data_IF_359458916113
#
_entry.id   IF_359458916113
#
_cell.length_a   1.000
_cell.length_b   1.000
_cell.length_c   1.000
_cell.angle_alpha   90.00
_cell.angle_beta   90.00
_cell.angle_gamma   90.00
#
_symmetry.space_group_name_H-M   'P 1'
#
loop_
_entity.id
_entity.type
_entity.pdbx_description
1 polymer ?
#
# COMPACT_ATOMS: atom_id res chain seq x y z
N UNK A 1 -38.71 -10.14 8.19
CA UNK A 1 -38.93 -9.32 6.74
C UNK A 1 -38.84 -9.93 5.80
N UNK A 2 -39.44 -8.41 4.56
CA UNK A 2 -39.12 -9.09 3.84
C UNK A 2 -38.50 -8.52 2.76
N UNK A 3 -37.52 -9.77 1.90
CA UNK A 3 -36.52 -9.33 0.82
C UNK A 3 -36.77 -9.11 -0.48
N UNK A 4 -36.51 -8.49 -1.44
CA UNK A 4 -36.55 -8.04 -2.73
C UNK A 4 -35.36 -8.34 -3.34
N UNK A 5 -35.13 -9.14 -4.44
CA UNK A 5 -33.46 -8.91 -4.98
C UNK A 5 -34.12 -8.59 -6.63
N UNK A 6 -33.21 -7.85 -7.06
CA UNK A 6 -33.08 -7.32 -8.42
C UNK A 6 -31.49 -8.12 -8.94
N UNK A 7 -32.00 -8.71 -9.99
CA UNK A 7 -30.46 -9.49 -10.61
C UNK A 7 -30.09 -8.69 -12.39
N UNK A 8 -29.10 -7.68 -12.30
CA UNK A 8 -28.58 -7.34 -13.37
C UNK A 8 -28.77 -6.23 -13.73
N UNK A 9 -29.70 -5.19 -12.44
CA UNK A 9 -29.94 -4.02 -12.72
C UNK A 9 -28.58 -2.71 -12.94
N UNK A 10 -29.14 -1.90 -13.84
CA UNK A 10 -28.00 -0.57 -14.54
C UNK A 10 -28.68 0.63 -13.47
N UNK A 11 -27.54 1.11 -12.63
CA UNK A 11 -27.61 2.32 -12.28
C UNK A 11 -27.32 2.81 -12.34
N UNK A 12 -28.12 4.39 -12.76
CA UNK A 12 -28.37 5.64 -13.43
C UNK A 12 -28.22 6.71 -13.04
N UNK A 13 -27.24 7.59 -12.61
CA UNK A 13 -27.06 9.35 -11.65
C UNK A 13 -26.46 9.86 -12.74
N UNK A 14 -27.76 10.87 -13.02
CA UNK A 14 -27.14 11.90 -14.32
C UNK A 14 -26.86 11.45 -15.25
N UNK A 15 -25.74 11.80 -16.15
CA UNK A 15 -25.21 10.70 -16.94
C UNK A 15 -24.56 9.57 -17.15
N UNK A 16 -24.14 9.17 -15.77
CA UNK A 16 -23.34 8.14 -15.56
C UNK A 16 -23.87 6.48 -14.76
N UNK A 17 -23.36 5.90 -15.60
CA UNK A 17 -23.81 4.56 -15.48
C UNK A 17 -23.42 3.34 -14.92
N UNK A 18 -23.26 2.81 -13.38
CA UNK A 18 -22.89 1.59 -12.89
C UNK A 18 -23.68 0.16 -13.26
N UNK A 19 -22.97 -0.87 -14.32
CA UNK A 19 -23.89 -1.83 -14.31
C UNK A 19 -23.99 -2.99 -12.96
N UNK A 20 -24.79 -3.63 -12.24
CA UNK A 20 -24.45 -3.93 -11.31
C UNK A 20 -24.81 -5.52 -11.42
N UNK A 21 -24.24 -6.59 -10.48
CA UNK A 21 -24.70 -7.47 -10.54
C UNK A 21 -26.36 -8.29 -9.69
N UNK A 22 -26.30 -7.43 -8.43
CA UNK A 22 -27.79 -7.53 -7.70
C UNK A 22 -27.52 -6.49 -6.76
N UNK A 23 -28.75 -5.88 -7.11
CA UNK A 23 -29.46 -5.54 -5.95
C UNK A 23 -30.53 -6.00 -4.93
N UNK A 24 -30.37 -5.93 -3.30
CA UNK A 24 -31.11 -6.65 -2.38
C UNK A 24 -31.17 -5.91 -1.32
N UNK A 25 -33.02 -5.76 -1.47
CA UNK A 25 -33.27 -4.82 -0.44
C UNK A 25 -34.05 -5.52 0.75
N UNK A 26 -34.31 -5.00 2.28
CA UNK A 26 -34.69 -5.64 3.57
C UNK A 26 -35.70 -4.97 3.63
N UNK A 27 -36.47 -5.31 3.79
CA UNK A 27 -37.72 -4.43 4.28
C UNK A 27 -38.47 -5.07 5.80
N UNK A 28 -38.77 -4.67 6.93
CA UNK A 28 -39.37 -4.95 7.81
C UNK A 28 -40.63 -4.98 7.73
N UNK A 29 -41.41 -6.00 8.22
CA UNK A 29 -42.50 -6.40 8.13
C UNK A 29 -43.48 -5.25 9.08
N UNK A 30 -43.23 -4.51 9.90
CA UNK A 30 -43.23 -3.12 10.14
C UNK A 30 -43.99 -2.30 9.35
N UNK A 31 -42.57 -2.08 8.43
CA UNK A 31 -42.90 -0.68 7.03
C UNK A 31 -43.92 -0.99 6.65
N UNK A 32 -44.57 -2.51 6.23
CA UNK A 32 -45.46 -2.73 5.03
C UNK A 32 -46.68 -2.58 5.66
N UNK A 33 -46.89 -2.77 7.13
CA UNK A 33 -48.04 -2.49 8.08
C UNK A 33 -48.02 -1.22 8.34
N UNK A 34 -47.39 -0.32 8.37
CA UNK A 34 -47.23 1.09 9.19
C UNK A 34 -47.89 2.22 7.94
N UNK A 35 -48.08 3.09 7.99
CA UNK A 35 -48.20 4.08 7.03
C UNK A 35 -46.68 4.93 6.72
N UNK A 36 -45.89 4.20 7.04
CA UNK A 36 -44.38 4.62 6.96
C UNK A 36 -43.13 3.36 6.22
N UNK A 37 -43.36 3.82 5.16
CA UNK A 37 -42.77 2.85 3.88
C UNK A 37 -40.95 3.13 4.28
N UNK A 38 -40.15 2.03 4.73
CA UNK A 38 -38.55 2.03 5.06
C UNK A 38 -38.06 1.23 4.46
N UNK A 39 -36.96 1.08 4.19
CA UNK A 39 -36.17 0.47 3.57
C UNK A 39 -34.80 0.28 4.62
N UNK A 40 -34.80 -1.32 5.78
CA UNK A 40 -33.46 -1.18 6.62
C UNK A 40 -32.42 -1.62 6.02
N UNK A 41 -32.42 -2.44 5.23
CA UNK A 41 -31.24 -2.94 4.86
C UNK A 41 -30.99 -2.56 3.02
N UNK A 42 -30.18 -2.54 2.61
CA UNK A 42 -29.72 -2.25 0.93
C UNK A 42 -28.23 -3.03 0.48
N UNK A 43 -27.93 -4.15 0.26
CA UNK A 43 -27.11 -4.85 -0.54
C UNK A 43 -26.93 -4.86 -2.10
N UNK A 44 -24.98 -4.09 -2.32
CA UNK A 44 -25.49 -3.84 -3.70
C UNK A 44 -24.22 -4.81 -4.36
N UNK A 45 -24.11 -5.52 -5.06
CA UNK A 45 -22.81 -5.98 -5.69
C UNK A 45 -22.79 -5.67 -6.75
N UNK A 46 -21.66 -5.27 -7.39
CA UNK A 46 -21.09 -5.28 -8.72
C UNK A 46 -21.08 -5.86 -9.53
N UNK A 47 -20.60 -5.74 -11.11
CA UNK A 47 -19.95 -6.57 -12.14
C UNK A 47 -18.85 -5.81 -11.71
N UNK A 48 -17.96 -6.54 -12.64
CA UNK A 48 -16.52 -5.82 -12.98
C UNK A 48 -16.71 -4.37 -13.60
N UNK A 49 -16.00 -3.61 -12.96
CA UNK A 49 -16.22 -2.04 -12.88
C UNK A 49 -14.97 -1.88 -13.44
N UNK A 50 -14.71 -0.87 -13.95
CA UNK A 50 -13.08 0.23 -14.21
C UNK A 50 -13.36 1.06 -13.50
N UNK A 51 -12.03 1.19 -12.79
CA UNK A 51 -11.64 2.58 -11.36
C UNK A 51 -12.51 3.85 -12.02
N UNK A 52 -11.75 4.15 -13.21
CA UNK A 52 -12.07 5.66 -14.19
C UNK A 52 -13.56 5.70 -13.77
N UNK A 53 -14.53 4.42 -14.47
CA UNK A 53 -15.49 4.50 -14.50
C UNK A 53 -16.31 4.73 -12.97
N UNK A 54 -15.83 4.21 -12.10
CA UNK A 54 -16.46 3.97 -10.41
C UNK A 54 -15.87 5.35 -10.02
N UNK A 55 -14.64 6.34 -10.37
CA UNK A 55 -14.37 7.70 -9.76
C UNK A 55 -15.37 8.64 -10.62
N UNK A 56 -15.69 8.39 -12.09
CA UNK A 56 -16.45 9.28 -12.50
C UNK A 56 -17.94 9.67 -12.53
N UNK A 57 -18.35 7.86 -11.82
CA UNK A 57 -19.61 7.75 -11.04
C UNK A 57 -19.84 8.85 -9.94
N UNK A 58 -18.80 8.45 -8.90
CA UNK A 58 -18.73 8.78 -7.88
C UNK A 58 -19.04 10.48 -7.88
N UNK A 59 -18.25 11.13 -8.42
CA UNK A 59 -18.25 12.04 -8.51
C UNK A 59 -19.19 13.14 -9.18
N UNK A 60 -19.95 12.26 -9.57
CA UNK A 60 -21.91 12.67 -10.52
C UNK A 60 -22.94 13.16 -9.43
N UNK A 61 -22.31 11.95 -7.91
CA UNK A 61 -22.75 12.23 -6.28
C UNK A 61 -22.51 12.83 -5.48
N UNK A 62 -21.04 12.93 -5.38
CA UNK A 62 -20.43 13.45 -4.11
C UNK A 62 -19.04 14.33 -4.93
N UNK A 63 -19.00 15.52 -4.76
CA UNK A 63 -17.71 16.12 -5.44
C UNK A 63 -16.76 16.16 -4.01
N UNK A 64 -16.15 15.35 -3.45
CA UNK A 64 -14.92 15.14 -2.67
C UNK A 64 -13.79 15.39 -3.56
N UNK A 65 -12.84 16.10 -2.49
CA UNK A 65 -11.66 16.28 -2.52
C UNK A 65 -10.44 15.26 -3.13
N UNK A 66 -10.52 14.75 -2.24
CA UNK A 66 -10.02 13.24 -2.82
C UNK A 66 -10.20 11.81 -4.33
N UNK A 67 -11.30 12.66 -4.47
CA UNK A 67 -11.88 11.75 -5.73
C UNK A 67 -11.20 13.11 -6.46
N UNK A 68 -11.24 14.14 -6.70
CA UNK A 68 -10.15 14.81 -7.57
C UNK A 68 -8.82 14.24 -7.47
N UNK A 69 -8.55 14.46 -6.62
CA UNK A 69 -7.12 13.93 -6.38
C UNK A 69 -6.62 12.60 -7.23
N UNK A 70 -7.47 11.85 -7.00
CA UNK A 70 -7.68 10.10 -7.56
C UNK A 70 -7.68 10.53 -8.93
N UNK A 71 -8.41 11.28 -9.57
CA UNK A 71 -8.34 11.55 -10.87
C UNK A 71 -7.43 12.24 -11.48
N UNK A 72 -7.03 13.08 -10.86
CA UNK A 72 -5.88 14.06 -11.95
C UNK A 72 -4.59 14.09 -11.06
N UNK A 73 -4.26 13.27 -10.37
CA UNK A 73 -2.74 13.33 -9.53
C UNK A 73 -2.76 11.58 -10.25
N UNK A 74 -3.32 10.80 -9.99
CA UNK A 74 -3.08 9.60 -10.26
C UNK A 74 -4.06 8.94 -11.02
N UNK A 75 -3.12 8.59 -12.42
CA UNK A 75 -3.46 7.93 -13.33
C UNK A 75 -4.33 6.49 -13.02
N UNK A 76 -5.11 6.43 -12.84
CA UNK A 76 -5.98 4.66 -11.99
C UNK A 76 -6.20 4.04 -13.25
N UNK A 77 -5.74 3.14 -13.37
CA UNK A 77 -6.28 2.05 -14.92
C UNK A 77 -6.39 0.51 -14.14
N UNK A 78 -7.46 0.18 -13.99
CA UNK A 78 -8.14 -1.18 -13.38
C UNK A 78 -9.24 -1.41 -12.90
N UNK A 79 -9.62 -2.44 -12.44
CA UNK A 79 -10.70 -3.35 -12.60
C UNK A 79 -11.28 -3.45 -10.80
N UNK A 80 -12.49 -3.50 -10.17
CA UNK A 80 -12.96 -3.75 -9.42
C UNK A 80 -13.89 -4.18 -9.10
N UNK A 81 -14.53 -5.29 -8.31
CA UNK A 81 -15.73 -5.50 -7.93
C UNK A 81 -15.72 -5.60 -6.47
N UNK A 82 -17.39 -4.91 -6.21
CA UNK A 82 -17.30 -4.51 -4.90
C UNK A 82 -18.46 -5.01 -4.33
N UNK A 83 -18.68 -5.30 -3.02
CA UNK A 83 -20.05 -5.40 -2.47
C UNK A 83 -20.29 -4.43 -1.53
N UNK A 84 -21.26 -3.85 -0.95
CA UNK A 84 -21.96 -2.70 -0.05
C UNK A 84 -23.17 -3.21 0.10
N UNK A 85 -22.95 -3.13 1.74
CA UNK A 85 -23.31 -3.40 2.72
C UNK A 85 -24.08 -2.00 3.00
N UNK A 86 -25.42 -1.18 3.14
CA UNK A 86 -25.69 0.16 4.16
C UNK A 86 -27.27 -0.22 4.47
N UNK A 87 -27.00 0.28 6.00
CA UNK A 87 -28.29 0.33 6.69
C UNK A 87 -28.90 1.55 7.35
N UNK A 88 -29.98 1.35 7.22
CA UNK A 88 -30.50 2.83 7.02
C UNK A 88 -31.68 2.53 8.50
N UNK A 89 -31.55 4.01 9.55
CA UNK A 89 -32.86 3.99 10.43
C UNK A 89 -33.98 3.96 9.77
N UNK A 90 -35.28 4.01 10.72
CA UNK A 90 -36.59 4.22 10.29
C UNK A 90 -37.46 5.46 9.53
N UNK A 91 -36.02 6.12 9.77
CA UNK A 91 -36.89 7.71 8.75
C UNK A 91 -36.13 7.66 7.65
N UNK A 92 -35.19 6.63 6.93
CA UNK A 92 -34.57 6.45 6.00
C UNK A 92 -32.71 7.02 5.84
N UNK A 93 -32.60 7.79 7.23
CA UNK A 93 -31.19 8.36 7.13
C UNK A 93 -30.12 6.73 6.99
N UNK A 94 -29.04 7.20 5.99
CA UNK A 94 -28.24 5.89 6.42
C UNK A 94 -27.55 5.92 7.66
N UNK A 95 -27.29 4.74 8.29
CA UNK A 95 -26.26 4.42 9.94
C UNK A 95 -24.89 4.46 9.29
N UNK A 96 -24.31 4.53 10.52
CA UNK A 96 -22.80 4.90 10.19
C UNK A 96 -22.10 3.51 10.11
N UNK A 97 -23.09 2.43 10.40
CA UNK A 97 -22.09 1.07 10.11
C UNK A 97 -22.32 0.34 8.96
N UNK A 98 -21.94 1.11 7.93
CA UNK A 98 -21.98 0.44 6.31
C UNK A 98 -20.64 -0.49 6.09
N UNK A 99 -20.69 -0.74 5.39
CA UNK A 99 -19.86 -1.74 5.16
C UNK A 99 -19.58 -2.09 3.48
N UNK A 100 -18.57 -2.06 3.51
CA UNK A 100 -17.75 -1.95 1.74
C UNK A 100 -16.20 -3.14 1.43
N UNK A 101 -16.87 -3.97 0.70
CA UNK A 101 -15.41 -5.40 0.90
C UNK A 101 -15.79 -5.78 -0.93
N UNK A 102 -14.56 -6.42 -1.44
CA UNK A 102 -14.16 -6.44 -2.46
C UNK A 102 -13.12 -7.04 -2.63
N UNK A 103 -12.31 -6.54 -4.06
CA UNK A 103 -11.11 -6.62 -4.77
C UNK A 103 -11.26 -5.49 -6.11
N UNK A 104 -9.43 -5.60 -5.87
CA UNK A 104 -9.30 -4.47 -6.75
C UNK A 104 -8.17 -5.28 -7.93
N UNK A 105 -8.05 -5.33 -9.22
CA UNK A 105 -6.96 -6.26 -9.70
C UNK A 105 -6.75 -5.07 -11.05
N UNK A 106 -5.52 -5.92 -11.31
CA UNK A 106 -4.75 -5.37 -12.72
C UNK A 106 -4.62 -3.63 -12.53
N UNK A 107 -4.91 -2.92 -11.40
CA UNK A 107 -4.58 -1.80 -11.57
C UNK A 107 -3.12 -1.04 -11.28
N UNK A 108 -2.88 -0.48 -12.85
CA UNK A 108 -1.97 0.59 -12.38
C UNK A 108 -2.24 2.26 -12.18
N UNK A 109 -1.18 2.38 -11.27
CA UNK A 109 -1.19 3.62 -10.82
C UNK A 109 0.68 4.44 -11.28
N UNK A 110 -0.16 5.88 -11.78
CA UNK A 110 1.14 6.69 -12.45
C UNK A 110 1.26 7.66 -11.16
N UNK A 111 2.32 7.92 -10.76
CA UNK A 111 2.42 8.90 -9.27
C UNK A 111 3.44 10.15 -10.16
N UNK A 112 4.54 9.33 -10.79
CA UNK A 112 5.30 10.62 -11.35
C UNK A 112 6.40 10.06 -12.60
N UNK A 113 5.93 10.31 -13.36
CA UNK A 113 7.06 10.07 -14.51
C UNK A 113 8.30 9.35 -14.32
N UNK A 114 9.00 9.11 -13.45
CA UNK A 114 9.68 7.98 -12.76
C UNK A 114 9.07 6.78 -12.17
N UNK A 115 7.94 6.99 -11.41
CA UNK A 115 7.65 6.72 -10.12
C UNK A 115 5.85 5.69 -10.70
N UNK A 116 6.17 4.12 -11.26
CA UNK A 116 4.45 3.87 -11.41
C UNK A 116 4.43 2.51 -10.34
N UNK A 117 2.81 2.35 -10.44
CA UNK A 117 2.90 1.10 -9.17
C UNK A 117 1.94 -0.11 -10.84
N UNK A 118 2.63 -1.13 -10.91
CA UNK A 118 1.79 -1.80 -11.78
C UNK A 118 1.31 -3.35 -11.55
N UNK A 119 0.47 -3.82 -11.85
CA UNK A 119 -0.36 -4.69 -11.44
C UNK A 119 -1.00 -4.95 -9.97
N UNK A 120 -1.39 -3.77 -9.51
CA UNK A 120 -1.75 -3.65 -7.70
C UNK A 120 -3.33 -4.55 -7.91
N UNK A 121 -3.06 -5.37 -7.00
CA UNK A 121 -3.90 -6.74 -6.93
C UNK A 121 -4.34 -6.54 -5.48
N UNK A 122 -5.14 -6.41 -4.32
CA UNK A 122 -5.65 -6.57 -3.19
C UNK A 122 -6.67 -7.24 -3.11
N UNK A 123 -7.41 -7.29 -1.98
CA UNK A 123 -8.57 -7.67 -1.12
C UNK A 123 -9.35 -6.36 -0.56
N UNK A 124 -10.10 -5.66 -0.06
CA UNK A 124 -10.52 -4.48 0.89
C UNK A 124 -11.63 -5.38 1.57
N UNK A 125 -11.67 -5.18 2.86
CA UNK A 125 -12.83 -4.74 3.87
C UNK A 125 -12.86 -3.02 4.56
N UNK A 126 -13.77 -2.57 3.90
CA UNK A 126 -13.81 -0.80 4.90
C UNK A 126 -14.79 -0.99 5.72
N UNK A 127 -14.78 -0.52 6.69
CA UNK A 127 -16.33 -0.15 7.73
C UNK A 127 -15.86 1.39 8.14
N UNK A 128 -16.70 2.01 8.67
CA UNK A 128 -16.57 3.60 9.04
C UNK A 128 -15.14 4.00 9.33
N UNK A 129 -14.50 3.16 10.42
CA UNK A 129 -13.67 3.82 11.24
C UNK A 129 -12.38 2.69 10.77
N UNK A 130 -12.60 1.62 10.13
CA UNK A 130 -11.56 0.49 10.10
C UNK A 130 -11.74 0.17 8.83
N UNK A 131 -9.98 0.19 8.40
CA UNK A 131 -10.04 -0.09 6.63
C UNK A 131 -9.11 -1.29 6.67
N UNK A 132 -9.00 -2.78 6.02
CA UNK A 132 -8.37 -3.42 5.94
C UNK A 132 -8.22 -4.01 4.50
N UNK A 133 -6.86 -4.21 4.28
CA UNK A 133 -6.50 -4.40 2.96
C UNK A 133 -5.65 -5.79 3.03
N UNK A 134 -5.94 -7.01 2.47
CA UNK A 134 -5.36 -7.95 2.18
C UNK A 134 -4.99 -8.29 0.93
N UNK A 135 -3.92 -9.62 0.97
CA UNK A 135 -3.29 -10.52 -0.37
C UNK A 135 -2.98 -9.45 -0.97
N UNK A 136 -2.27 -8.23 -0.49
CA UNK A 136 -1.44 -7.14 -1.76
C UNK A 136 -0.08 -7.32 -2.34
N UNK A 137 -0.49 -7.61 -3.49
CA UNK A 137 0.30 -7.72 -4.77
C UNK A 137 0.71 -6.41 -5.38
N UNK A 138 1.76 -6.03 -5.96
CA UNK A 138 2.18 -4.86 -6.38
C UNK A 138 3.44 -5.27 -7.34
N UNK A 139 3.27 -4.44 -8.22
CA UNK A 139 4.39 -3.77 -9.04
C UNK A 139 5.51 -2.54 -8.94
N UNK A 140 6.06 -2.44 -8.28
CA UNK A 140 6.53 -0.82 -8.00
C UNK A 140 8.01 -0.46 -9.28
N UNK A 141 7.83 0.15 -10.25
CA UNK A 141 8.46 -0.23 -11.80
C UNK A 141 8.78 -1.59 -11.83
N UNK A 142 9.58 -1.86 -11.67
CA UNK A 142 10.00 -3.32 -12.06
C UNK A 142 10.21 -4.29 -10.93
N UNK A 143 9.84 -4.04 -9.72
CA UNK A 143 9.99 -5.08 -8.36
C UNK A 143 8.52 -5.17 -7.93
N UNK A 144 8.50 -6.42 -7.33
CA UNK A 144 7.36 -6.81 -6.91
C UNK A 144 7.22 -7.00 -5.29
N UNK A 145 6.27 -6.19 -5.31
CA UNK A 145 6.37 -5.87 -3.19
C UNK A 145 5.25 -7.12 -2.96
N UNK A 146 4.91 -7.33 -1.77
CA UNK A 146 3.87 -7.84 -1.16
C UNK A 146 3.38 -7.41 0.14
N UNK A 147 2.21 -7.97 0.56
CA UNK A 147 1.73 -7.64 1.95
C UNK A 147 0.76 -8.61 2.16
N UNK A 148 1.02 -9.10 3.03
CA UNK A 148 -0.25 -10.21 3.21
C UNK A 148 -1.28 -9.66 4.15
N UNK A 149 -1.04 -8.34 4.55
CA UNK A 149 -2.14 -7.48 5.34
C UNK A 149 -1.77 -6.09 5.84
N UNK A 150 -2.63 -5.17 5.16
CA UNK A 150 -2.33 -3.63 5.99
C UNK A 150 -3.39 -3.13 6.34
N UNK A 151 -3.60 -3.09 7.74
CA UNK A 151 -4.95 -1.81 8.51
C UNK A 151 -4.50 -0.71 8.86
N UNK A 152 -5.66 0.12 8.61
CA UNK A 152 -6.01 1.17 8.69
C UNK A 152 -6.88 1.59 9.66
N UNK A 153 -6.93 1.90 11.32
CA UNK A 153 -7.83 2.05 12.39
C UNK A 153 -7.70 4.07 12.29
N UNK A 154 -9.85 4.09 12.07
CA UNK A 154 -9.19 5.50 12.96
C UNK A 154 -9.13 5.84 14.48
N UNK A 155 -8.63 6.96 14.80
CA UNK A 155 -8.24 7.29 15.77
C UNK A 155 -8.32 8.63 16.09
N UNK A 156 -9.31 9.23 16.58
CA UNK A 156 -9.75 10.66 16.96
C UNK A 156 -9.99 11.35 15.54
N UNK A 157 -8.48 12.29 14.96
CA UNK A 157 -8.52 13.25 13.96
C UNK A 157 -7.31 12.52 13.33
N UNK A 158 -6.97 11.20 13.16
CA UNK A 158 -5.98 10.57 12.71
C UNK A 158 -6.02 9.10 12.58
N UNK A 159 -5.55 8.53 11.10
CA UNK A 159 -5.62 7.07 10.94
C UNK A 159 -4.23 6.36 11.19
N UNK A 160 -4.17 5.48 11.88
CA UNK A 160 -3.28 4.45 12.37
C UNK A 160 -2.80 3.56 11.03
N UNK A 161 -1.83 3.68 10.43
CA UNK A 161 -1.90 2.56 9.39
C UNK A 161 -0.66 1.88 10.21
N UNK A 162 -0.79 0.26 9.87
CA UNK A 162 -0.28 -0.86 10.42
C UNK A 162 -0.07 -1.96 9.17
N UNK A 163 0.96 -2.44 8.85
CA UNK A 163 1.37 -3.41 7.75
C UNK A 163 2.96 -4.02 7.58
N UNK A 164 3.21 -5.23 7.04
CA UNK A 164 4.44 -5.24 6.52
C UNK A 164 4.20 -5.91 5.22
N UNK A 165 5.36 -5.01 4.68
CA UNK A 165 5.70 -5.29 3.36
C UNK A 165 6.97 -6.21 2.92
N UNK A 166 7.00 -6.98 2.23
CA UNK A 166 7.80 -8.20 1.65
C UNK A 166 8.42 -8.02 -0.25
N UNK A 167 9.48 -8.12 0.01
CA UNK A 167 10.49 -7.93 -1.65
C UNK A 167 10.78 -9.16 -1.50
N UNK A 168 10.75 -10.23 -2.96
CA UNK A 168 11.66 -11.58 -2.89
C UNK A 168 12.76 -10.32 -3.47
N UNK A 169 13.98 -11.43 -3.93
CA UNK A 169 15.41 -11.13 -4.21
C UNK A 169 15.12 -10.02 -4.89
N UNK A 170 15.61 -8.87 -4.69
CA UNK A 170 15.83 -7.16 -5.30
C UNK A 170 17.25 -6.98 -5.85
N UNK A 171 17.67 -6.75 -6.86
CA UNK A 171 18.96 -6.19 -6.96
C UNK A 171 18.85 -5.04 -8.15
N UNK A 172 19.33 -4.19 -7.60
CA UNK A 172 19.43 -2.65 -7.87
C UNK A 172 21.36 -2.30 -8.66
N UNK A 173 21.15 -1.86 -9.66
CA UNK A 173 22.19 -1.59 -10.26
C UNK A 173 22.66 0.09 -9.89
N UNK A 174 23.50 0.66 -10.73
CA UNK A 174 23.81 2.05 -10.44
C UNK A 174 22.93 3.23 -10.59
N UNK A 175 22.07 2.25 -12.10
CA UNK A 175 20.78 3.64 -12.48
C UNK A 175 20.05 3.61 -11.77
N UNK A 176 19.77 2.04 -11.08
CA UNK A 176 18.51 2.07 -10.07
C UNK A 176 18.47 2.78 -8.53
N UNK A 177 20.02 2.80 -8.28
CA UNK A 177 20.39 3.39 -7.22
C UNK A 177 20.16 5.30 -7.09
N UNK A 178 20.56 5.22 -8.44
CA UNK A 178 20.60 6.80 -8.48
C UNK A 178 19.11 7.35 -8.39
N UNK A 179 17.61 6.53 -8.72
CA UNK A 179 16.64 7.15 -8.56
C UNK A 179 16.32 7.38 -6.78
N UNK A 180 17.39 6.60 -5.86
CA UNK A 180 17.29 6.35 -4.55
C UNK A 180 18.38 7.16 -3.87
N UNK A 181 19.09 8.14 -5.08
CA UNK A 181 20.21 9.02 -4.48
C UNK A 181 20.08 9.44 -2.82
N UNK A 182 18.82 10.59 -2.67
CA UNK A 182 18.57 10.62 -1.24
C UNK A 182 18.76 9.73 -0.41
N UNK A 183 18.74 8.32 -0.25
CA UNK A 183 18.23 7.60 0.31
C UNK A 183 20.23 6.93 0.71
N UNK A 184 20.86 6.76 -0.34
CA UNK A 184 22.64 6.04 -0.79
C UNK A 184 23.54 7.53 -0.70
N UNK A 185 23.07 8.25 -0.66
CA UNK A 185 23.84 9.77 -0.67
C UNK A 185 25.78 9.42 -0.34
N UNK A 186 25.55 8.76 0.91
CA UNK A 186 26.55 8.65 1.29
C UNK A 186 27.46 7.38 1.26
N UNK A 187 26.73 6.60 0.61
CA UNK A 187 27.52 5.45 0.24
C UNK A 187 28.02 5.38 -1.47
N UNK A 188 29.07 5.18 -1.71
CA UNK A 188 29.18 4.85 -3.29
C UNK A 188 28.78 3.35 -3.71
N UNK A 189 27.37 3.24 -3.63
CA UNK A 189 27.28 2.00 -3.70
C UNK A 189 27.21 1.84 -5.69
N UNK A 190 27.36 0.74 -5.94
CA UNK A 190 27.27 -0.11 -7.14
C UNK A 190 26.43 -0.88 -7.84
N UNK A 191 25.96 -1.84 -6.57
CA UNK A 191 25.20 -2.59 -6.88
C UNK A 191 24.74 -2.62 -5.36
N UNK A 192 23.35 -3.45 -5.28
CA UNK A 192 23.05 -4.59 -3.79
C UNK A 192 21.81 -5.55 -4.47
N UNK A 193 21.98 -6.63 -4.22
CA UNK A 193 20.99 -7.58 -4.10
C UNK A 193 20.42 -8.11 -2.95
N UNK A 194 19.29 -8.15 -2.49
CA UNK A 194 18.64 -8.09 -1.19
C UNK A 194 17.07 -8.88 -1.09
N UNK A 195 16.61 -9.24 -0.64
CA UNK A 195 14.74 -9.66 0.10
C UNK A 195 15.19 -8.59 1.54
N UNK A 196 13.63 -8.17 1.77
CA UNK A 196 13.34 -7.75 3.05
C UNK A 196 11.77 -7.63 3.42
N UNK A 197 11.91 -7.99 4.55
CA UNK A 197 10.69 -7.88 5.48
C UNK A 197 10.79 -6.69 6.29
N UNK A 198 9.51 -5.88 5.76
CA UNK A 198 9.26 -4.37 6.40
C UNK A 198 8.11 -4.28 7.25
N UNK A 199 8.32 -4.39 8.47
CA UNK A 199 6.94 -3.54 9.55
C UNK A 199 6.95 -2.48 9.96
N UNK A 200 5.55 -1.71 9.53
CA UNK A 200 5.77 -0.01 9.80
C UNK A 200 4.79 0.15 10.14
N UNK A 201 4.57 0.97 11.12
CA UNK A 201 3.22 1.79 11.71
C UNK A 201 3.41 3.34 11.70
N UNK A 202 2.57 3.95 11.25
CA UNK A 202 2.44 5.40 11.15
C UNK A 202 1.34 6.11 11.09
N UNK A 203 0.98 7.27 11.00
CA UNK A 203 -0.36 8.21 11.20
C UNK A 203 -0.42 9.29 10.12
N UNK A 204 -1.78 8.88 10.01
CA UNK A 204 -2.14 9.93 8.44
C UNK A 204 -3.21 11.06 8.86
N UNK A 205 -2.87 12.20 9.01
CA UNK A 205 -4.30 13.05 9.30
C UNK A 205 -5.06 13.15 8.01
N UNK A 206 -6.43 14.29 8.31
CA UNK A 206 -7.04 14.31 7.60
C UNK A 206 -6.57 15.33 6.24
N UNK A 207 -5.73 15.61 6.50
CA UNK A 207 -4.55 16.50 4.84
C UNK A 207 -3.61 15.63 4.21
N UNK A 208 -4.03 14.23 4.54
CA UNK A 208 -2.84 13.43 4.23
C UNK A 208 -1.27 13.33 4.52
N UNK A 209 -1.04 14.22 5.96
CA UNK A 209 0.11 14.08 6.30
C UNK A 209 0.59 13.04 7.28
N UNK A 210 1.97 12.77 6.69
CA UNK A 210 2.76 11.48 7.55
C UNK A 210 2.92 12.10 9.08
N UNK A 211 2.38 11.35 9.72
CA UNK A 211 3.10 11.55 10.85
C UNK A 211 3.87 10.15 11.74
N UNK A 212 4.70 9.95 12.80
CA UNK A 212 5.13 8.80 13.71
C UNK A 212 5.64 7.90 13.30
N UNK A 213 6.05 8.17 11.94
CA UNK A 213 6.61 6.89 11.30
C UNK A 213 7.25 5.85 12.16
N UNK A 214 7.30 4.81 12.23
CA UNK A 214 8.05 3.78 12.89
C UNK A 214 8.10 2.30 12.04
N UNK A 215 9.71 1.97 11.55
CA UNK A 215 9.77 0.94 10.46
C UNK A 215 11.13 -0.05 11.33
N UNK A 216 10.73 -0.90 11.30
CA UNK A 216 11.41 -2.42 11.55
C UNK A 216 11.59 -3.68 9.85
N UNK A 217 13.03 -3.23 9.97
CA UNK A 217 12.73 -3.71 8.50
C UNK A 217 14.12 -5.05 8.62
N UNK A 218 13.87 -5.98 8.62
CA UNK A 218 14.59 -7.45 8.27
C UNK A 218 15.45 -7.63 6.93
N UNK A 219 16.46 -7.49 6.68
CA UNK A 219 17.17 -7.53 5.51
C UNK A 219 18.09 -8.55 5.15
N UNK A 220 17.99 -9.37 3.99
CA UNK A 220 18.77 -10.55 3.51
C UNK A 220 19.72 -9.84 2.44
N UNK A 221 20.74 -9.57 2.92
CA UNK A 221 21.49 -9.19 1.78
C UNK A 221 22.19 -10.33 1.34
N UNK A 222 22.14 -10.00 0.03
CA UNK A 222 23.08 -11.60 -0.87
C UNK A 222 24.06 -10.81 -1.59
N UNK A 223 24.61 -9.77 -1.84
CA UNK A 223 25.36 -9.12 -2.52
C UNK A 223 25.68 -7.34 -2.43
N UNK A 224 26.52 -6.63 -1.81
CA UNK A 224 26.29 -5.07 -2.27
C UNK A 224 28.18 -5.09 -2.43
N UNK A 225 27.87 -4.15 -3.46
CA UNK A 225 29.56 -3.31 -3.85
C UNK A 225 29.50 -2.35 -3.84
N UNK A 226 30.68 -1.81 -2.67
CA UNK A 226 30.77 -0.28 -2.56
C UNK A 226 32.00 -0.15 -3.22
N UNK A 227 32.17 1.15 -3.98
CA UNK A 227 33.46 1.84 -4.57
C UNK A 227 34.63 2.32 -2.85
N UNK A 228 35.84 1.71 -3.08
CA UNK A 228 36.73 2.18 -1.68
C UNK A 228 36.94 3.45 -2.07
N UNK A 229 36.01 4.34 -1.27
CA UNK A 229 36.80 5.82 -1.71
C UNK A 229 37.78 6.33 -0.50
N UNK A 230 38.42 5.75 0.25
CA UNK A 230 39.61 5.76 1.07
C UNK A 230 41.13 5.47 0.83
N UNK A 231 41.51 5.45 -0.47
CA UNK A 231 42.75 5.31 -0.67
C UNK A 231 43.96 4.42 0.10
N UNK A 232 42.99 3.27 0.91
CA UNK A 232 43.47 2.16 1.31
C UNK A 232 44.85 1.56 1.01
N UNK A 233 44.94 1.63 -0.56
CA UNK A 233 45.96 0.90 -1.32
C UNK A 233 47.55 1.68 -1.10
N UNK A 234 47.37 2.63 -0.58
CA UNK A 234 48.71 3.20 -0.59
C UNK A 234 49.21 2.90 1.11
N UNK A 235 48.24 2.19 1.97
CA UNK A 235 48.81 1.89 3.60
C UNK A 235 48.69 0.11 3.19
N UNK A 236 47.71 -0.23 2.75
CA UNK A 236 47.34 -2.30 2.11
C UNK A 236 47.27 -2.12 1.08
N UNK A 237 48.56 -2.73 0.21
CA UNK A 237 48.28 -2.65 -1.01
C UNK A 237 47.79 -3.70 -1.64
N UNK A 238 46.80 -4.97 -0.94
CA UNK A 238 46.15 -6.09 -1.25
C UNK A 238 44.45 -5.32 -0.84
N UNK A 239 43.98 -3.97 -0.48
CA UNK A 239 43.01 -3.96 -0.76
C UNK A 239 42.69 -3.16 -2.06
N UNK A 240 41.17 -4.36 -1.79
CA UNK A 240 40.69 -4.01 -3.51
C UNK A 240 39.96 -2.56 -3.55
N UNK A 241 39.53 -2.41 -4.75
CA UNK A 241 38.99 -1.40 -5.45
C UNK A 241 37.92 -0.83 -5.04
N UNK A 242 37.06 -1.94 -5.05
CA UNK A 242 35.48 -2.57 -4.56
C UNK A 242 35.26 -3.19 -3.06
N UNK A 243 34.57 -2.66 -1.58
CA UNK A 243 34.39 -3.67 -0.90
C UNK A 243 33.04 -4.43 -1.04
N UNK A 244 33.54 -5.34 -0.67
CA UNK A 244 31.71 -5.97 -1.21
C UNK A 244 31.72 -6.99 0.06
N UNK A 245 29.81 -6.30 0.74
CA UNK A 245 29.36 -7.50 1.43
C UNK A 245 28.62 -8.39 0.72
N UNK A 246 28.74 -9.52 1.29
CA UNK A 246 28.12 -10.70 1.05
C UNK A 246 27.20 -11.72 2.29
N UNK A 247 26.30 -12.25 2.24
CA UNK A 247 25.50 -12.97 3.09
C UNK A 247 25.06 -12.06 4.15
N UNK A 248 24.83 -10.97 4.35
CA UNK A 248 24.38 -10.09 5.89
C UNK A 248 23.28 -10.19 5.93
N UNK A 249 22.78 -10.56 6.86
CA UNK A 249 22.33 -10.36 7.86
C UNK A 249 21.76 -8.62 8.75
N UNK A 250 21.12 -7.87 8.46
CA UNK A 250 20.66 -6.30 8.68
C UNK A 250 19.06 -6.24 9.38
N UNK A 251 19.39 -5.93 10.46
CA UNK A 251 18.10 -5.62 11.28
C UNK A 251 18.35 -3.74 11.23
N UNK A 252 17.11 -3.29 10.70
CA UNK A 252 17.04 -1.69 10.61
C UNK A 252 15.92 -1.21 11.36
N UNK A 253 16.37 -0.52 12.69
CA UNK A 253 15.10 0.01 13.35
C UNK A 253 15.15 1.74 12.86
N UNK A 254 13.76 2.50 12.64
CA UNK A 254 13.46 3.51 12.52
C UNK A 254 12.69 4.09 13.57
N UNK A 255 12.57 4.91 14.65
CA UNK A 255 11.38 5.42 15.32
C UNK A 255 11.80 6.72 15.94
N UNK A 256 10.95 7.47 15.73
CA UNK A 256 11.12 8.99 16.79
C UNK A 256 11.97 9.30 16.45
N UNK A 257 12.37 9.37 14.84
CA UNK A 257 13.94 10.10 14.22
C UNK A 257 14.88 9.48 14.57
N UNK A 258 14.85 8.18 15.34
CA UNK A 258 16.24 7.44 16.04
C UNK A 258 16.32 6.40 14.77
N UNK A 259 17.67 6.43 14.46
CA UNK A 259 17.90 5.47 13.05
C UNK A 259 18.67 4.61 13.96
N UNK A 260 18.62 3.02 13.52
CA UNK A 260 19.81 2.01 14.22
C UNK A 260 19.80 1.39 13.20
N UNK A 261 21.08 0.51 12.38
CA UNK A 261 21.19 -0.73 11.96
C UNK A 261 22.15 -1.84 12.64
N UNK A 262 21.70 -2.63 12.51
CA UNK A 262 22.69 -3.82 13.38
C UNK A 262 23.00 -4.65 12.25
N UNK A 263 24.04 -5.46 12.00
CA UNK A 263 24.62 -6.19 10.81
C UNK A 263 25.32 -7.24 10.73
N UNK A 264 25.93 -8.16 10.48
CA UNK A 264 26.14 -8.83 10.32
C UNK A 264 26.65 -9.81 9.35
N UNK A 265 27.79 -10.25 8.71
CA UNK A 265 27.93 -11.47 7.65
C UNK A 265 28.97 -10.96 7.26
N UNK A 266 29.54 -11.48 5.87
CA UNK A 266 30.76 -11.71 4.97
C UNK A 266 31.30 -10.51 4.47
N UNK A 267 32.53 -9.81 4.86
CA UNK A 267 32.97 -8.41 3.88
C UNK A 267 34.69 -9.20 3.05
N UNK A 268 34.30 -8.53 2.00
CA UNK A 268 36.14 -8.75 1.22
C UNK A 268 36.37 -7.17 1.06
N UNK A 269 37.35 -7.25 1.96
CA UNK A 269 38.45 -6.03 1.12
C UNK A 269 39.46 -6.15 0.66
N UNK A 270 40.16 -7.86 0.68
CA UNK A 270 41.10 -8.34 -0.07
C UNK A 270 40.31 -9.36 -0.73
N UNK A 271 41.28 -10.40 -0.90
CA UNK A 271 41.06 -11.56 -1.83
C UNK A 271 40.47 -12.53 -0.79
N UNK A 272 40.54 -12.94 0.36
CA UNK A 272 39.67 -13.68 1.41
C UNK A 272 38.83 -12.80 2.04
N UNK A 273 37.66 -13.55 2.26
CA UNK A 273 36.44 -12.88 3.20
C UNK A 273 36.86 -12.85 4.85
N UNK A 274 36.89 -11.38 5.45
CA UNK A 274 36.58 -11.97 6.87
C UNK A 274 34.93 -11.90 7.55
N UNK A 275 34.35 -12.44 8.62
CA UNK A 275 33.41 -12.05 9.55
C UNK A 275 33.01 -10.54 9.57
N UNK A 276 31.92 -9.92 9.51
CA UNK A 276 31.88 -8.38 9.95
C UNK A 276 30.36 -8.61 11.01
N UNK A 277 30.73 -8.06 12.26
CA UNK A 277 30.05 -7.21 12.63
C UNK A 277 29.30 -6.02 13.00
N UNK A 278 28.59 -5.33 12.79
CA UNK A 278 28.55 -3.96 13.13
C UNK A 278 27.04 -3.38 13.23
N UNK A 279 27.13 -2.30 13.82
CA UNK A 279 26.22 -1.43 14.66
C UNK A 279 26.20 -0.15 14.23
N UNK A 280 25.11 0.69 13.58
CA UNK A 280 25.41 2.03 13.38
C UNK A 280 23.76 2.86 13.84
N UNK A 281 24.15 3.92 14.83
CA UNK A 281 23.40 4.64 15.38
C UNK A 281 23.47 6.33 15.31
N UNK A 282 22.50 6.37 14.63
CA UNK A 282 22.43 8.20 14.42
C UNK A 282 21.51 8.55 15.09
N UNK A 283 21.14 9.46 15.32
CA UNK A 283 20.14 10.39 16.34
C UNK A 283 19.71 11.50 15.85
#
# INVERSE_FOLDING_TARGET
>A
NFSAKTIGPKMIIKNQSIQMESIKTNIPLKSLLSNQFFIEEIELSTKSIAIENLISFSKSIYKAPELIILENFLKIKGYLIANINLEFDSFGNLKNNYKLSGFVKDTKLIISENNKIDKLNFIFDISKDNFVFEDINLKFNKYNLISERISTKKIDNYYLVNGIFKNDIISLDEEDILLFKNIFSDFNLKKIKFSSSNDFTFNIDDKFKLSNLELISDVQLQEARILNSLNLKNIFPYVQDEIILKDNKINLNYKKNLFSINGQGNIFIQKTYDQVSYEIKKD
#
